data_IF_422668195438
#
_entry.id   IF_422668195438
#
_cell.length_a   1.000
_cell.length_b   1.000
_cell.length_c   1.000
_cell.angle_alpha   90.00
_cell.angle_beta   90.00
_cell.angle_gamma   90.00
#
_symmetry.space_group_name_H-M   'P 1'
#
loop_
_entity.id
_entity.type
_entity.pdbx_description
1 polymer ?
#
# COMPACT_ATOMS: atom_id res chain seq x y z
N UNK A 1 25.64 34.24 4.64
CA UNK A 1 25.24 32.67 5.48
C UNK A 1 23.78 32.13 5.03
N UNK A 2 23.43 32.03 3.93
CA UNK A 2 21.99 31.48 3.75
C UNK A 2 21.89 29.52 3.46
N UNK A 3 21.36 29.31 4.72
CA UNK A 3 21.50 28.01 4.94
C UNK A 3 20.44 27.98 4.13
N UNK A 4 20.11 26.27 3.62
CA UNK A 4 19.46 25.90 3.11
C UNK A 4 18.23 25.21 4.20
N UNK A 5 17.37 25.95 3.83
CA UNK A 5 15.92 25.50 4.63
C UNK A 5 14.73 25.15 3.70
N UNK A 6 15.16 24.84 2.38
CA UNK A 6 14.26 24.12 1.65
C UNK A 6 13.98 22.91 1.57
N UNK A 7 15.02 21.86 2.08
CA UNK A 7 14.57 20.40 1.51
C UNK A 7 13.88 19.89 2.27
N UNK A 8 13.60 20.30 3.82
CA UNK A 8 12.23 19.70 4.83
C UNK A 8 11.12 19.76 4.66
N UNK A 9 10.81 20.90 3.94
CA UNK A 9 9.26 21.17 3.95
C UNK A 9 8.91 20.73 2.69
N UNK A 10 9.35 19.96 1.89
CA UNK A 10 8.83 19.15 0.43
C UNK A 10 8.31 18.54 1.25
N UNK A 11 8.96 17.48 1.61
CA UNK A 11 8.33 16.15 1.79
C UNK A 11 7.43 15.58 3.07
N UNK A 12 6.54 16.86 3.72
CA UNK A 12 5.34 16.54 4.35
C UNK A 12 4.04 16.92 3.11
N UNK A 13 4.99 18.10 3.15
CA UNK A 13 3.24 18.85 1.98
C UNK A 13 3.11 17.64 0.45
N UNK A 14 4.12 16.84 0.38
CA UNK A 14 4.19 15.71 -0.60
C UNK A 14 3.06 14.28 0.22
N UNK A 15 3.35 14.01 0.91
CA UNK A 15 2.87 12.94 2.01
C UNK A 15 1.68 13.24 1.68
N UNK A 16 0.98 14.27 2.51
CA UNK A 16 -0.58 14.56 2.09
C UNK A 16 -1.49 14.59 0.71
N UNK A 17 -0.18 15.14 -0.54
CA UNK A 17 -0.94 15.22 -1.79
C UNK A 17 -1.29 13.65 -2.49
N UNK A 18 -0.37 12.64 -2.10
CA UNK A 18 0.26 11.60 -2.33
C UNK A 18 -1.20 10.54 -1.78
N UNK A 19 -1.21 10.62 -0.83
CA UNK A 19 -3.23 10.35 0.13
C UNK A 19 -4.10 10.59 -0.59
N UNK A 20 -4.36 11.81 -0.98
CA UNK A 20 -5.05 12.15 -1.61
C UNK A 20 -5.38 11.94 -2.83
N UNK A 21 -4.62 12.01 -3.83
CA UNK A 21 -4.36 10.99 -5.02
C UNK A 21 -4.27 9.28 -4.97
N UNK A 22 -4.28 8.98 -3.88
CA UNK A 22 -4.43 7.47 -3.23
C UNK A 22 -6.23 6.91 -3.29
N UNK A 23 -6.97 7.89 -2.78
CA UNK A 23 -7.95 8.52 -2.18
C UNK A 23 -9.09 8.44 -3.16
N UNK A 24 -8.99 9.38 -4.29
CA UNK A 24 -9.29 9.55 -5.27
C UNK A 24 -9.44 8.48 -6.19
N UNK A 25 -8.35 7.54 -6.01
CA UNK A 25 -8.56 5.96 -6.72
C UNK A 25 -9.06 4.86 -6.15
N UNK A 26 -9.55 5.33 -4.42
CA UNK A 26 -10.81 4.51 -3.42
C UNK A 26 -11.62 3.91 -3.96
N UNK A 27 -12.18 3.11 -4.42
CA UNK A 27 -14.06 3.28 -4.33
C UNK A 27 -14.50 3.05 -3.15
N UNK A 28 -14.16 3.54 -1.93
CA UNK A 28 -14.17 3.46 -0.76
C UNK A 28 -13.85 4.72 0.36
N UNK A 29 -14.35 5.23 1.06
CA UNK A 29 -13.83 6.35 1.77
C UNK A 29 -12.82 6.04 2.93
N UNK A 30 -12.12 6.66 3.10
CA UNK A 30 -10.84 6.45 4.03
C UNK A 30 -11.46 6.23 5.67
N UNK A 31 -11.78 5.56 6.53
CA UNK A 31 -12.35 5.68 7.52
C UNK A 31 -10.70 5.63 8.55
N UNK A 32 -9.51 5.23 8.26
CA UNK A 32 -8.92 5.46 9.79
C UNK A 32 -7.52 5.35 9.13
N UNK A 33 -6.37 5.94 9.69
CA UNK A 33 -5.07 6.15 9.02
C UNK A 33 -4.72 5.58 10.62
N UNK A 34 -3.43 4.47 10.62
CA UNK A 34 -2.66 3.90 11.06
C UNK A 34 -1.15 4.23 10.64
N UNK A 35 -0.41 4.57 12.00
CA UNK A 35 0.52 4.88 11.23
C UNK A 35 1.46 4.49 12.58
N UNK A 36 2.79 4.65 12.08
CA UNK A 36 4.09 4.22 12.94
C UNK A 36 4.71 5.38 14.07
N UNK A 37 5.45 5.35 14.32
CA UNK A 37 6.26 6.84 14.90
C UNK A 37 7.50 7.31 14.15
N UNK A 38 7.22 7.17 12.82
CA UNK A 38 7.80 7.83 11.73
C UNK A 38 7.81 9.37 11.58
N UNK A 39 8.36 9.96 11.53
CA UNK A 39 8.52 11.52 11.98
C UNK A 39 8.33 12.38 10.34
N UNK A 40 8.35 11.30 9.47
CA UNK A 40 7.58 11.87 7.70
C UNK A 40 6.02 12.24 7.85
N UNK A 41 5.28 10.95 9.26
CA UNK A 41 4.00 10.77 8.60
C UNK A 41 3.08 11.69 10.44
N UNK A 42 4.55 12.21 10.75
CA UNK A 42 4.41 13.20 12.42
C UNK A 42 3.34 14.71 11.50
N UNK A 43 2.82 14.52 10.43
CA UNK A 43 2.86 15.88 9.86
C UNK A 43 1.62 16.21 9.96
N UNK A 44 1.41 17.35 10.75
CA UNK A 44 -0.11 18.79 10.41
C UNK A 44 -0.43 18.82 9.49
N UNK A 45 0.45 18.94 8.31
CA UNK A 45 -0.72 18.22 6.65
C UNK A 45 -1.36 17.82 6.26
N UNK A 46 -0.93 16.60 7.01
CA UNK A 46 -1.68 14.95 6.83
C UNK A 46 -2.68 15.13 7.57
N UNK A 47 -2.50 15.46 9.11
CA UNK A 47 -3.61 15.66 10.18
C UNK A 47 -4.37 16.90 9.53
N UNK A 48 -4.06 17.40 9.10
CA UNK A 48 -4.81 19.28 8.85
C UNK A 48 -5.61 18.47 7.72
N UNK A 49 -5.23 17.69 6.52
CA UNK A 49 -5.85 17.31 5.30
C UNK A 49 -7.40 16.43 6.12
N UNK A 50 -6.97 15.65 7.32
CA UNK A 50 -8.04 14.50 7.31
C UNK A 50 -9.03 15.03 8.42
N UNK A 51 -8.66 16.41 9.19
CA UNK A 51 -9.61 17.04 9.94
C UNK A 51 -10.42 17.99 9.21
N UNK A 52 -9.83 18.82 8.03
CA UNK A 52 -10.74 19.25 7.37
C UNK A 52 -12.28 18.92 6.70
N UNK A 53 -12.63 17.51 7.05
CA UNK A 53 -13.33 16.64 6.54
C UNK A 53 -14.79 16.24 7.01
N UNK A 54 -15.79 16.54 6.22
CA UNK A 54 -17.03 15.74 6.88
C UNK A 54 -17.53 14.80 8.19
N UNK A 55 -16.99 13.68 7.32
CA UNK A 55 -16.46 12.67 7.76
C UNK A 55 -15.11 12.40 8.70
N UNK A 56 -14.98 12.14 10.06
CA UNK A 56 -13.90 12.27 10.79
C UNK A 56 -12.60 10.92 10.43
N UNK A 57 -11.75 11.06 9.97
CA UNK A 57 -10.87 9.52 9.88
C UNK A 57 -10.35 9.89 11.22
N UNK A 58 -10.34 8.65 11.58
CA UNK A 58 -9.97 7.88 12.98
C UNK A 58 -8.66 7.37 12.64
N UNK A 59 -7.82 8.53 13.47
CA UNK A 59 -6.05 8.31 13.75
C UNK A 59 -5.84 7.77 15.07
N UNK A 60 -4.90 6.68 14.70
CA UNK A 60 -4.20 5.72 15.14
C UNK A 60 -2.57 5.77 15.55
N UNK A 61 -1.78 5.74 16.41
CA UNK A 61 -0.30 5.80 16.27
C UNK A 61 0.05 4.25 17.64
N UNK A 62 1.02 3.56 16.57
CA UNK A 62 1.73 2.77 17.54
C UNK A 62 2.40 3.64 18.76
N UNK A 63 2.11 2.41 19.62
CA UNK A 63 2.87 3.50 21.01
C UNK A 63 4.72 2.82 20.64
N UNK A 64 5.05 4.24 21.74
CA UNK A 64 6.57 3.90 21.69
C UNK A 64 6.92 2.42 22.25
N UNK A 65 8.11 1.91 21.57
CA UNK A 65 8.44 0.28 21.97
C UNK A 65 7.61 -1.04 22.16
N UNK A 66 6.20 -0.36 21.40
CA UNK A 66 5.56 -1.97 21.44
C UNK A 66 5.36 -2.15 19.74
N UNK A 67 6.51 -3.00 19.56
CA UNK A 67 6.56 -3.98 18.50
C UNK A 67 5.45 -4.65 17.90
N UNK A 68 4.44 -5.06 18.79
CA UNK A 68 2.91 -5.56 18.05
C UNK A 68 2.12 -5.06 17.53
N UNK A 69 2.46 -3.06 17.42
CA UNK A 69 1.00 -2.26 17.19
C UNK A 69 1.85 -2.39 15.86
N UNK A 70 2.93 -2.15 15.37
CA UNK A 70 3.66 -2.66 14.04
C UNK A 70 3.50 -3.59 13.23
N UNK A 71 2.79 -4.41 13.77
CA UNK A 71 2.87 -6.10 13.20
C UNK A 71 1.86 -5.92 11.76
N UNK A 72 1.13 -5.43 11.57
CA UNK A 72 0.47 -5.11 10.31
C UNK A 72 0.97 -4.44 8.96
N UNK A 73 1.61 -3.70 9.33
CA UNK A 73 2.28 -2.38 8.42
C UNK A 73 3.75 -3.18 8.22
N UNK A 74 4.07 -3.91 9.06
CA UNK A 74 5.46 -4.62 8.51
C UNK A 74 5.56 -6.14 7.78
N UNK A 75 4.56 -6.71 7.92
CA UNK A 75 3.75 -7.59 7.14
C UNK A 75 3.32 -7.23 6.09
N UNK A 76 2.56 -5.86 5.58
CA UNK A 76 2.53 -5.60 4.25
C UNK A 76 4.04 -5.22 3.63
N UNK A 77 4.56 -4.52 4.51
CA UNK A 77 6.12 -3.93 3.55
C UNK A 77 6.58 -5.45 3.32
N UNK A 78 6.79 -6.02 4.26
CA UNK A 78 7.53 -7.54 3.62
C UNK A 78 6.43 -8.14 2.29
N UNK A 79 5.30 -8.70 2.23
CA UNK A 79 4.24 -9.00 1.80
C UNK A 79 4.38 -8.21 0.16
N UNK A 80 4.47 -6.65 0.40
CA UNK A 80 4.22 -5.66 -1.10
C UNK A 80 5.71 -5.44 -1.51
N UNK A 81 6.56 -5.14 -0.98
CA UNK A 81 7.43 -4.38 -0.81
C UNK A 81 9.13 -5.65 -1.05
N UNK A 82 9.22 -5.96 0.18
CA UNK A 82 10.49 -6.94 0.15
C UNK A 82 10.46 -7.92 -0.72
N UNK A 83 9.26 -8.97 -0.54
CA UNK A 83 8.95 -10.15 -1.54
C UNK A 83 9.29 -9.45 -3.06
N UNK A 84 9.35 -8.56 -2.83
CA UNK A 84 8.77 -7.91 -4.65
C UNK A 84 10.35 -7.41 -5.14
N UNK A 85 10.98 -6.70 -4.39
CA UNK A 85 12.10 -5.73 -4.56
C UNK A 85 13.49 -5.75 -3.78
N UNK A 86 13.07 -6.57 -2.46
CA UNK A 86 14.47 -6.92 -1.71
C UNK A 86 14.73 -5.45 -0.78
N UNK A 87 15.63 -5.95 -0.26
CA UNK A 87 16.33 -4.56 0.66
C UNK A 87 17.12 -3.68 0.11
N UNK A 88 17.24 -3.34 -0.81
CA UNK A 88 18.47 -2.57 -1.50
C UNK A 88 17.39 -1.25 -1.73
N UNK A 89 18.44 0.04 -1.34
CA UNK A 89 17.90 1.04 -1.52
C UNK A 89 17.65 1.12 -3.29
N UNK A 90 16.87 2.15 -3.62
CA UNK A 90 16.16 2.66 -4.60
C UNK A 90 16.92 3.89 -4.70
N UNK A 91 18.11 4.54 -5.68
CA UNK A 91 18.86 5.82 -5.62
C UNK A 91 18.60 6.24 -7.16
N UNK A 92 17.46 6.09 -7.87
CA UNK A 92 17.84 6.16 -9.16
C UNK A 92 16.03 6.71 -9.67
N UNK A 93 15.84 7.83 -9.50
CA UNK A 93 14.50 8.37 -9.95
C UNK A 93 14.02 7.63 -11.55
N UNK A 94 14.12 6.68 -11.80
CA UNK A 94 13.97 6.10 -13.31
C UNK A 94 13.55 4.65 -12.69
N UNK A 95 14.29 4.68 -11.42
CA UNK A 95 13.81 2.56 -10.56
C UNK A 95 12.20 3.92 -9.75
N UNK A 96 12.38 5.08 -9.00
CA UNK A 96 11.36 4.71 -8.37
C UNK A 96 10.27 5.04 -9.23
N UNK A 97 10.15 5.56 -10.40
CA UNK A 97 9.41 6.00 -11.55
C UNK A 97 8.50 4.71 -11.31
N UNK A 98 9.42 3.49 -12.53
CA UNK A 98 8.72 2.43 -12.85
C UNK A 98 8.12 1.64 -11.78
N UNK A 99 8.80 1.82 -10.57
CA UNK A 99 7.77 0.92 -9.28
C UNK A 99 6.54 1.39 -9.09
N UNK A 100 6.70 2.95 -9.00
CA UNK A 100 5.61 3.80 -9.07
C UNK A 100 3.98 3.38 -9.48
N UNK A 101 4.70 3.01 -11.58
CA UNK A 101 3.67 2.65 -12.46
C UNK A 101 3.72 0.84 -12.01
N UNK A 102 4.15 -0.06 -11.67
CA UNK A 102 3.92 -1.26 -11.46
C UNK A 102 3.13 -1.64 -9.90
N UNK A 103 2.89 -0.77 -9.29
CA UNK A 103 2.21 -0.39 -8.00
C UNK A 103 0.91 -0.23 -8.30
N UNK A 104 0.93 1.39 -9.12
CA UNK A 104 -0.11 1.69 -9.41
C UNK A 104 -1.12 1.13 -10.52
N UNK A 105 -0.64 0.35 -11.39
CA UNK A 105 -1.01 -0.75 -12.06
C UNK A 105 -1.08 -2.39 -12.13
N UNK A 106 -0.21 -2.61 -12.68
CA UNK A 106 -0.32 -3.93 -12.73
C UNK A 106 -0.26 -4.74 -11.05
N UNK A 107 0.43 -4.65 -9.77
CA UNK A 107 0.68 -5.06 -8.91
C UNK A 107 -0.70 -4.75 -7.80
N UNK A 108 -1.18 -3.42 -8.27
CA UNK A 108 -2.87 -3.26 -7.74
C UNK A 108 -3.73 -4.26 -8.20
N UNK A 109 -3.77 -4.28 -9.15
CA UNK A 109 -4.78 -5.24 -10.21
C UNK A 109 -4.70 -6.53 -9.70
N UNK A 110 -3.26 -6.97 -9.88
CA UNK A 110 -2.97 -8.38 -9.55
C UNK A 110 -3.30 -8.74 -8.04
N UNK A 111 -3.10 -8.00 -6.89
CA UNK A 111 -3.16 -8.29 -5.50
C UNK A 111 -5.14 -7.77 -5.47
N UNK A 112 -5.65 -7.21 -6.06
CA UNK A 112 -6.74 -6.98 -5.52
C UNK A 112 -7.80 -7.39 -6.37
N UNK A 113 -8.02 -8.27 -7.70
CA UNK A 113 -8.59 -9.20 -8.30
C UNK A 113 -8.08 -10.69 -8.45
N UNK A 114 -6.65 -10.84 -8.06
CA UNK A 114 -6.42 -11.83 -8.71
C UNK A 114 -5.75 -13.32 -7.52
N UNK A 115 -5.48 -12.34 -6.26
CA UNK A 115 -4.75 -12.92 -5.02
C UNK A 115 -5.91 -12.65 -4.19
N UNK A 116 -6.44 -13.76 -3.42
CA UNK A 116 -7.11 -14.28 -2.72
C UNK A 116 -6.49 -14.62 -1.60
N UNK A 117 -6.89 -13.74 -0.06
CA UNK A 117 -6.56 -14.32 1.28
C UNK A 117 -7.61 -14.50 1.96
N UNK A 118 -7.52 -15.31 3.17
CA UNK A 118 -8.27 -15.64 4.09
C UNK A 118 -8.12 -14.55 5.55
N UNK A 119 -8.88 -14.63 6.05
CA UNK A 119 -8.74 -13.65 7.35
C UNK A 119 -9.54 -14.49 8.57
N UNK A 120 -8.54 -14.41 9.33
CA UNK A 120 -8.62 -15.04 11.05
C UNK A 120 -10.32 -14.40 11.20
N UNK A 121 -10.85 -15.56 11.85
CA UNK A 121 -12.21 -15.32 12.23
C UNK A 121 -12.24 -15.47 13.87
N UNK A 122 -11.65 -16.19 14.49
CA UNK A 122 -11.97 -17.12 16.01
C UNK A 122 -10.62 -17.62 15.97
N UNK A 123 -10.15 -17.99 17.01
CA UNK A 123 -8.83 -19.07 17.67
C UNK A 123 -10.19 -19.77 18.67
N UNK A 124 -9.60 -21.33 18.29
CA UNK A 124 -10.48 -22.03 19.15
C UNK A 124 -9.56 -22.71 20.01
N UNK A 125 -9.62 -22.56 21.49
CA UNK A 125 -8.87 -23.19 22.52
C UNK A 125 -9.87 -24.63 22.62
N UNK A 126 -8.67 -26.18 22.55
CA UNK A 126 -9.21 -27.20 22.83
C UNK A 126 -8.20 -27.74 23.64
N UNK A 127 -7.79 -27.65 24.90
CA UNK A 127 -6.81 -28.23 26.32
C UNK A 127 -5.52 -26.83 26.14
N UNK A 128 -4.84 -27.53 25.69
CA UNK A 128 -3.37 -26.76 25.48
C UNK A 128 -3.70 -25.83 24.22
N UNK A 129 -4.01 -26.80 22.76
CA UNK A 129 -3.78 -26.86 21.52
C UNK A 129 -4.76 -25.28 20.82
N UNK A 130 -4.28 -24.27 20.49
CA UNK A 130 -4.98 -22.82 19.67
C UNK A 130 -4.78 -23.36 18.50
N UNK A 131 -6.39 -23.75 17.77
CA UNK A 131 -6.75 -23.52 16.38
C UNK A 131 -7.26 -22.37 15.81
N UNK A 132 -6.27 -21.89 14.77
CA UNK A 132 -7.05 -20.70 14.35
C UNK A 132 -7.72 -21.15 12.96
N UNK A 133 -9.32 -20.50 12.81
CA UNK A 133 -10.24 -20.42 12.67
C UNK A 133 -10.23 -19.21 11.02
N UNK A 134 -10.53 -19.70 10.03
CA UNK A 134 -9.81 -18.73 8.81
C UNK A 134 -11.42 -18.34 8.12
N UNK A 135 -12.02 -17.63 7.66
CA UNK A 135 -13.04 -17.43 6.54
C UNK A 135 -12.61 -18.15 5.07
N UNK A 136 -13.75 -18.33 4.40
CA UNK A 136 -13.04 -18.88 2.48
C UNK A 136 -12.61 -17.86 1.97
N UNK A 137 -11.38 -18.49 1.57
CA UNK A 137 -10.60 -17.18 0.79
C UNK A 137 -11.32 -16.45 -0.52
N UNK A 138 -11.37 -15.30 -0.40
CA UNK A 138 -11.89 -14.44 -0.96
C UNK A 138 -11.09 -13.02 -1.54
N UNK A 139 -11.14 -12.57 -2.43
CA UNK A 139 -10.09 -11.37 -2.96
C UNK A 139 -10.62 -10.21 -2.35
N UNK A 140 -9.32 -8.92 -2.26
CA UNK A 140 -9.98 -7.59 -2.02
C UNK A 140 -11.11 -7.23 -2.50
N UNK A 141 -11.54 -7.53 -3.93
CA UNK A 141 -12.31 -6.71 -4.82
C UNK A 141 -13.78 -7.54 -4.45
N UNK A 142 -13.86 -9.09 -4.33
CA UNK A 142 -15.28 -9.33 -3.53
C UNK A 142 -15.42 -9.30 -2.60
N UNK A 143 -14.49 -9.06 -1.40
CA UNK A 143 -14.88 -8.84 -0.44
C UNK A 143 -15.69 -7.20 -0.21
N UNK A 144 -14.99 -5.98 -0.99
CA UNK A 144 -15.38 -4.94 -1.18
C UNK A 144 -17.02 -4.88 -1.42
N UNK A 145 -16.95 -5.61 -2.60
CA UNK A 145 -18.19 -6.24 -3.31
C UNK A 145 -18.95 -6.34 -2.22
N UNK A 146 -19.09 -7.73 -1.52
CA UNK A 146 -19.73 -8.00 -0.27
C UNK A 146 -19.78 -7.01 0.81
N UNK A 147 -19.37 -6.22 0.94
CA UNK A 147 -19.38 -5.49 2.37
C UNK A 147 -20.43 -4.53 2.06
N UNK A 148 -21.05 -4.20 0.60
CA UNK A 148 -21.96 -3.28 0.69
C UNK A 148 -21.34 -1.54 0.53
N UNK A 149 -20.62 -1.49 0.85
CA UNK A 149 -19.59 -0.06 1.52
C UNK A 149 -19.04 0.97 0.34
N UNK A 150 -19.34 0.49 -1.04
CA UNK A 150 -18.59 1.31 -1.85
C UNK A 150 -19.78 1.86 -2.70
N UNK A 151 -19.34 2.53 -3.34
CA UNK A 151 -19.98 3.48 -4.58
C UNK A 151 -20.58 2.32 -6.00
N UNK A 152 -21.92 1.55 -6.01
CA UNK A 152 -22.03 1.00 -7.13
C UNK A 152 -21.89 1.27 -8.73
N UNK A 153 -21.47 2.56 -8.55
CA UNK A 153 -20.89 2.93 -10.10
C UNK A 153 -19.70 2.19 -10.38
N UNK A 154 -18.82 2.41 -8.94
CA UNK A 154 -17.25 2.20 -8.86
C UNK A 154 -17.19 0.85 -8.78
N UNK A 155 -17.79 0.35 -8.34
CA UNK A 155 -18.11 -1.70 -8.19
C UNK A 155 -18.37 -1.98 -9.43
N UNK A 156 -19.54 -1.55 -10.53
CA UNK A 156 -19.54 -1.92 -11.99
C UNK A 156 -18.31 -1.41 -12.82
N UNK A 157 -17.62 -0.44 -12.70
CA UNK A 157 -16.36 -0.21 -12.94
C UNK A 157 -15.44 -1.29 -13.04
N UNK A 158 -14.90 -1.81 -11.64
CA UNK A 158 -13.98 -2.59 -11.23
C UNK A 158 -14.44 -3.80 -11.83
N UNK A 159 -15.92 -3.95 -11.71
CA UNK A 159 -16.13 -5.68 -12.34
C UNK A 159 -15.67 -5.79 -13.94
N UNK A 160 -16.23 -4.55 -14.69
CA UNK A 160 -15.57 -4.40 -16.36
C UNK A 160 -14.15 -4.74 -15.85
N UNK A 161 -13.23 -3.88 -15.47
CA UNK A 161 -12.00 -4.19 -15.39
C UNK A 161 -11.58 -5.71 -14.42
N UNK A 162 -12.24 -5.84 -13.69
CA UNK A 162 -11.59 -7.51 -13.96
C UNK A 162 -12.51 -8.27 -14.57
N UNK A 163 -12.93 -8.49 -15.25
CA UNK A 163 -13.57 -8.97 -16.41
C UNK A 163 -12.55 -9.17 -17.79
N UNK A 164 -11.91 -7.65 -17.94
CA UNK A 164 -10.85 -7.22 -19.19
C UNK A 164 -9.67 -8.27 -18.51
N UNK A 165 -9.27 -8.50 -17.38
CA UNK A 165 -7.87 -9.05 -16.79
C UNK A 165 -7.53 -10.22 -17.43
N UNK A 166 -6.61 -10.38 -17.65
CA UNK A 166 -5.59 -11.85 -17.86
C UNK A 166 -4.65 -11.85 -16.84
N UNK A 167 -5.06 -12.69 -15.86
CA UNK A 167 -3.98 -12.83 -14.79
C UNK A 167 -2.65 -13.74 -15.65
N UNK A 168 -2.60 -14.27 -16.48
CA UNK A 168 -1.19 -14.60 -16.84
C UNK A 168 -0.21 -13.80 -17.23
N UNK A 169 -1.10 -12.91 -18.34
CA UNK A 169 -0.24 -11.49 -18.72
C UNK A 169 -0.18 -10.57 -17.98
N UNK A 170 -0.82 -10.66 -16.49
CA UNK A 170 -0.54 -9.18 -15.78
C UNK A 170 0.50 -10.26 -15.21
N UNK A 171 0.53 -11.24 -14.96
CA UNK A 171 1.97 -12.14 -14.33
C UNK A 171 3.16 -11.23 -14.86
N UNK A 172 3.06 -11.90 -16.21
CA UNK A 172 4.39 -11.41 -16.99
C UNK A 172 4.39 -10.30 -17.05
N UNK A 173 3.71 -9.36 -16.98
CA UNK A 173 3.65 -7.70 -17.30
C UNK A 173 4.46 -7.08 -15.76
N UNK A 174 4.22 -8.54 -14.62
CA UNK A 174 4.94 -7.53 -13.22
C UNK A 174 6.28 -8.31 -13.26
N UNK A 175 6.36 -9.33 -13.68
CA UNK A 175 7.67 -10.33 -14.02
C UNK A 175 8.67 -8.92 -14.48
N UNK A 176 8.48 -9.15 -15.40
CA UNK A 176 9.10 -8.17 -16.93
C UNK A 176 9.46 -6.54 -16.16
N UNK A 177 8.65 -6.08 -15.50
CA UNK A 177 8.62 -4.82 -14.63
C UNK A 177 9.84 -4.79 -13.97
N UNK A 178 9.32 -5.93 -12.64
CA UNK A 178 10.50 -6.44 -11.69
C UNK A 178 11.73 -6.38 -12.44
N UNK A 179 11.87 -7.25 -12.99
CA UNK A 179 13.37 -7.90 -14.24
C UNK A 179 13.92 -6.52 -14.03
N UNK A 180 13.68 -5.21 -14.71
CA UNK A 180 14.03 -4.01 -14.80
C UNK A 180 14.19 -3.45 -14.18
N UNK A 181 13.43 -3.16 -12.65
CA UNK A 181 13.82 -2.79 -11.79
C UNK A 181 15.33 -2.96 -11.48
N UNK A 182 15.13 -4.45 -10.82
CA UNK A 182 16.43 -5.12 -10.62
C UNK A 182 17.58 -5.03 -11.54
N UNK A 183 17.64 -4.08 -13.11
CA UNK A 183 18.83 -4.03 -13.61
C UNK A 183 19.49 -3.01 -13.46
N UNK A 184 18.27 -2.04 -13.39
CA UNK A 184 18.71 -0.65 -13.10
C UNK A 184 19.46 -0.41 -11.22
N UNK A 185 19.06 -1.13 -10.80
CA UNK A 185 19.43 -1.70 -9.70
C UNK A 185 21.44 -2.10 -9.39
N UNK A 186 21.51 -3.31 -10.15
CA UNK A 186 22.77 -3.31 -10.63
C UNK A 186 23.81 -2.40 -11.49
N UNK A 187 23.23 -1.54 -12.15
CA UNK A 187 24.00 -0.82 -12.95
C UNK A 187 24.85 -0.26 -12.00
N UNK A 188 26.18 0.06 -12.22
CA UNK A 188 27.03 0.68 -11.05
C UNK A 188 26.91 1.86 -12.14
N UNK A 189 26.68 3.00 -10.58
CA UNK A 189 26.65 4.11 -11.05
C UNK A 189 27.53 4.79 -11.49
N UNK A 190 27.23 5.66 -12.70
CA UNK A 190 28.30 6.44 -13.46
C UNK A 190 28.67 7.30 -12.13
N UNK A 191 29.88 7.30 -11.92
CA UNK A 191 30.46 8.13 -10.73
C UNK A 191 30.31 9.46 -12.09
N UNK A 192 30.12 10.16 -11.09
CA UNK A 192 30.20 11.60 -11.36
C UNK A 192 31.57 12.38 -11.41
N UNK A 193 32.11 12.19 -12.69
CA UNK A 193 33.23 12.20 -13.30
C UNK A 193 32.84 14.71 -12.90
#
# INVERSE_FOLDING_TARGET
MDGDEGGLEQGPTRCAAEVAEIETALAFPILGLDRDNGGEFLNWHLADYFLKRPKTVAFTRSRPYHKNDNARVERKNWTHVRQLVGYGRSGEAAQAELLNELYAREWSHFRNFVCPAMKHIRTEVEGSRKKRVYDKPATPFERLKASGQADPKKIECLERMKAALNPFKLKRAIDRKLRRVLQLRRAPGRAAA
#
